data_IF_292439061603
#
_entry.id   IF_292439061603
#
_cell.length_a   1.000
_cell.length_b   1.000
_cell.length_c   1.000
_cell.angle_alpha   90.00
_cell.angle_beta   90.00
_cell.angle_gamma   90.00
#
_symmetry.space_group_name_H-M   'P 1'
#
loop_
_entity.id
_entity.type
_entity.pdbx_description
1 polymer ?
#
# COMPACT_ATOMS: atom_id res chain seq x y z
N UNK A 1 16.39 -6.60 13.83
CA UNK A 1 15.09 -7.75 13.17
C UNK A 1 14.96 -8.07 11.95
N UNK A 2 14.61 -9.01 11.55
CA UNK A 2 15.11 -9.69 10.45
C UNK A 2 13.63 -8.79 9.42
N UNK A 3 13.99 -8.71 7.96
CA UNK A 3 13.04 -8.22 7.34
C UNK A 3 11.56 -9.10 7.01
N UNK A 4 11.70 -10.46 7.39
CA UNK A 4 10.70 -11.40 7.14
C UNK A 4 10.14 -11.83 8.72
N UNK A 5 10.64 -11.57 9.80
CA UNK A 5 10.03 -10.72 10.90
C UNK A 5 8.92 -9.88 11.19
N UNK A 6 9.63 -8.45 10.33
CA UNK A 6 8.69 -7.38 10.60
C UNK A 6 8.00 -7.52 9.70
N UNK A 7 7.74 -8.52 8.78
CA UNK A 7 6.38 -8.85 7.23
C UNK A 7 5.73 -9.61 7.38
N UNK A 8 6.03 -10.64 8.23
CA UNK A 8 5.56 -12.21 8.41
C UNK A 8 4.06 -12.14 8.52
N UNK A 9 3.28 -12.80 8.50
CA UNK A 9 1.53 -12.57 8.61
C UNK A 9 0.81 -11.31 8.65
N UNK A 10 1.54 -10.56 8.19
CA UNK A 10 0.96 -8.80 7.89
C UNK A 10 0.07 -8.87 6.94
N UNK A 11 -1.15 -7.99 7.04
CA UNK A 11 -1.85 -8.11 6.02
C UNK A 11 -2.14 -6.84 4.99
N UNK A 12 -1.57 -6.68 3.79
CA UNK A 12 -1.55 -5.73 2.83
C UNK A 12 -2.31 -5.60 1.69
N UNK A 13 -2.98 -4.50 1.76
CA UNK A 13 -3.80 -3.88 0.99
C UNK A 13 -3.25 -3.71 -0.20
N UNK A 14 -3.90 -3.97 -1.20
CA UNK A 14 -3.07 -3.47 -2.77
C UNK A 14 -4.23 -2.88 -3.52
N UNK A 15 -3.98 -1.93 -4.00
CA UNK A 15 -4.47 -1.15 -4.87
C UNK A 15 -3.79 -0.73 -6.15
N UNK A 16 -4.15 -1.77 -6.83
CA UNK A 16 -3.80 -1.45 -8.30
C UNK A 16 -4.65 -2.00 -9.73
N UNK A 17 -4.85 -1.34 -10.97
CA UNK A 17 -5.08 -1.79 -11.82
C UNK A 17 -4.90 -2.27 -12.79
N UNK A 18 -3.10 -2.54 -12.82
CA UNK A 18 -2.35 -3.32 -14.04
C UNK A 18 -1.76 -4.26 -13.63
N UNK A 19 -2.18 -5.64 -14.34
CA UNK A 19 -1.93 -6.73 -13.58
C UNK A 19 -0.70 -7.16 -13.85
N UNK A 20 0.23 -6.83 -14.65
CA UNK A 20 1.74 -6.74 -14.71
C UNK A 20 2.74 -6.07 -12.84
N UNK A 21 2.05 -5.11 -12.46
CA UNK A 21 2.55 -4.54 -11.60
C UNK A 21 1.84 -5.48 -10.18
N UNK A 22 0.71 -5.86 -10.22
CA UNK A 22 -0.09 -6.18 -9.50
C UNK A 22 1.06 -8.01 -9.00
N UNK A 23 1.48 -8.61 -10.28
CA UNK A 23 2.11 -10.10 -10.15
C UNK A 23 3.06 -9.65 -9.25
N UNK A 24 4.16 -8.38 -9.72
CA UNK A 24 5.34 -7.96 -8.72
C UNK A 24 5.44 -7.32 -7.65
N UNK A 25 3.92 -6.96 -7.16
CA UNK A 25 3.85 -6.52 -5.36
C UNK A 25 3.37 -8.22 -4.90
N UNK A 26 2.44 -8.89 -5.25
CA UNK A 26 2.08 -10.12 -4.70
C UNK A 26 2.92 -11.21 -4.49
N UNK A 27 4.35 -11.34 -5.63
CA UNK A 27 5.52 -11.99 -5.45
C UNK A 27 6.25 -11.29 -4.13
N UNK A 28 6.84 -10.00 -4.15
CA UNK A 28 7.70 -9.28 -3.30
C UNK A 28 6.72 -9.64 -1.53
N UNK A 29 5.16 -9.16 -1.54
CA UNK A 29 4.49 -10.11 -0.62
C UNK A 29 5.10 -11.44 -0.09
N UNK A 30 4.82 -12.34 -0.91
CA UNK A 30 4.99 -13.42 -1.10
C UNK A 30 6.16 -14.05 -0.37
N UNK A 31 7.28 -13.63 -0.98
CA UNK A 31 8.91 -13.49 -0.39
C UNK A 31 9.05 -13.25 0.98
N UNK A 32 8.52 -12.20 1.35
CA UNK A 32 8.87 -11.34 3.01
C UNK A 32 7.35 -12.05 3.87
N UNK A 33 6.44 -13.04 3.30
CA UNK A 33 5.55 -13.47 3.94
C UNK A 33 4.45 -13.04 4.63
N UNK A 34 3.97 -11.94 4.11
CA UNK A 34 2.86 -11.17 3.87
C UNK A 34 1.86 -11.61 3.15
N UNK A 35 0.93 -11.32 3.96
CA UNK A 35 -0.28 -11.83 2.89
C UNK A 35 -1.30 -10.87 2.30
N UNK A 36 -1.72 -10.66 1.00
CA UNK A 36 -2.57 -10.07 0.06
C UNK A 36 -3.90 -9.65 0.40
N UNK A 37 -4.59 -8.53 0.97
CA UNK A 37 -5.66 -8.54 0.85
C UNK A 37 -5.72 -7.37 -0.25
N UNK A 38 -7.34 -8.42 -1.12
CA UNK A 38 -7.15 -7.62 -2.60
C UNK A 38 -6.72 -8.67 -3.49
N UNK A 39 -5.73 -8.25 -4.51
CA UNK A 39 -6.00 -6.99 -4.72
C UNK A 39 -7.36 -6.29 -5.45
N UNK A 40 -7.44 -5.09 -4.93
CA UNK A 40 -8.71 -3.95 -5.67
C UNK A 40 -8.66 -3.58 -6.67
N UNK A 41 -8.73 -3.43 -7.89
CA UNK A 41 -8.71 -2.85 -9.22
C UNK A 41 -9.57 -1.55 -9.53
N UNK A 42 -10.14 -1.57 -8.69
CA UNK A 42 -11.66 -0.92 -9.37
C UNK A 42 -11.70 0.17 -7.35
N UNK A 43 -12.48 1.44 -7.88
CA UNK A 43 -12.31 1.78 -6.52
C UNK A 43 -13.35 1.48 -5.82
N UNK A 44 -14.43 1.01 -6.07
CA UNK A 44 -15.63 0.51 -5.42
C UNK A 44 -14.75 -0.37 -4.40
N UNK A 45 -14.16 -1.21 -4.84
CA UNK A 45 -13.59 -3.13 -4.35
C UNK A 45 -12.60 -2.10 -3.22
N UNK A 46 -11.78 -1.21 -3.23
CA UNK A 46 -11.02 -0.42 -2.44
C UNK A 46 -11.37 0.15 -1.88
N UNK A 47 -12.72 0.97 -1.68
CA UNK A 47 -13.35 1.65 -0.67
C UNK A 47 -13.73 0.19 0.25
N UNK A 48 -14.24 -0.42 -0.09
CA UNK A 48 -14.51 -1.87 0.56
C UNK A 48 -13.46 -2.41 1.62
N UNK A 49 -12.72 -3.17 1.05
CA UNK A 49 -11.76 -3.78 1.41
C UNK A 49 -10.82 -2.35 2.32
N UNK A 50 -10.80 -1.25 2.34
CA UNK A 50 -9.95 -0.09 3.33
C UNK A 50 -10.71 -0.19 4.26
N UNK A 51 -12.39 -0.40 4.25
CA UNK A 51 -13.17 0.08 5.56
C UNK A 51 -13.43 -1.17 6.06
N UNK A 52 -13.21 -2.31 5.90
CA UNK A 52 -13.83 -3.21 6.48
C UNK A 52 -12.57 -4.54 7.20
N UNK A 53 -11.88 -4.62 6.09
CA UNK A 53 -10.97 -5.77 5.93
C UNK A 53 -10.05 -5.25 7.17
N UNK A 54 -9.37 -6.29 7.94
CA UNK A 54 -7.78 -6.19 8.62
C UNK A 54 -7.15 -5.75 8.08
N UNK A 55 -6.03 -4.41 8.19
CA UNK A 55 -4.77 -4.15 7.15
C UNK A 55 -3.78 -3.62 8.23
N UNK A 56 -2.95 -4.04 7.53
CA UNK A 56 -1.30 -3.35 8.56
C UNK A 56 -0.66 -3.02 7.86
N UNK A 57 -1.10 -2.39 6.46
CA UNK A 57 -0.25 -1.20 5.49
C UNK A 57 -0.79 -1.37 4.10
N UNK A 58 -0.78 -0.55 2.82
CA UNK A 58 -1.30 -0.51 1.82
C UNK A 58 -0.09 0.05 1.20
N UNK A 59 -0.61 -0.46 -0.05
CA UNK A 59 -0.07 -0.09 -1.23
C UNK A 59 -0.96 0.35 -2.50
N UNK A 60 -1.16 1.30 -2.72
CA UNK A 60 -2.57 2.69 -3.70
C UNK A 60 -1.71 3.18 -4.92
N UNK A 61 -1.74 2.86 -5.63
CA UNK A 61 -1.92 3.29 -7.00
C UNK A 61 -3.08 4.55 -6.84
N UNK A 62 -2.24 5.65 -7.70
CA UNK A 62 -3.16 6.71 -7.64
C UNK A 62 -4.73 7.08 -8.58
N UNK A 63 -4.08 6.55 -9.52
CA UNK A 63 -5.05 6.36 -10.68
C UNK A 63 -5.67 4.66 -10.44
N UNK A 64 -6.90 4.62 -10.46
CA UNK A 64 -7.14 2.93 -10.69
C UNK A 64 -8.73 3.20 -11.47
N UNK A 65 -9.13 2.13 -11.78
CA UNK A 65 -10.60 1.87 -12.48
C UNK A 65 -11.78 2.47 -11.12
N UNK A 66 -12.31 3.35 -11.76
CA UNK A 66 -14.00 4.37 -11.09
C UNK A 66 -13.16 5.77 -10.74
N UNK A 67 -11.62 6.07 -10.58
CA UNK A 67 -11.28 7.22 -9.95
C UNK A 67 -10.21 7.33 -9.59
N UNK A 68 -9.50 8.16 -8.53
CA UNK A 68 -8.46 8.09 -7.95
C UNK A 68 -8.70 7.23 -6.61
N UNK A 69 -7.29 7.41 -5.81
CA UNK A 69 -7.38 6.42 -4.83
C UNK A 69 -7.72 7.04 -3.27
N UNK A 70 -7.84 8.56 -3.28
CA UNK A 70 -7.54 9.42 -2.40
C UNK A 70 -8.72 9.04 -1.36
N UNK A 71 -9.99 8.68 -1.91
CA UNK A 71 -11.06 8.06 -0.93
C UNK A 71 -10.49 7.11 -0.41
N UNK A 72 -9.85 6.34 -0.60
CA UNK A 72 -9.39 5.04 0.07
C UNK A 72 -8.45 5.54 1.12
N UNK A 73 -7.37 6.50 0.63
CA UNK A 73 -6.34 6.74 1.50
C UNK A 73 -6.63 7.30 2.36
N UNK A 74 -8.00 8.15 2.28
CA UNK A 74 -8.79 9.22 3.82
C UNK A 74 -8.86 7.67 4.46
N UNK A 75 -9.59 6.88 4.24
CA UNK A 75 -10.31 6.10 5.21
C UNK A 75 -9.21 5.42 6.60
N UNK A 76 -7.98 5.00 5.13
CA UNK A 76 -6.65 4.58 5.61
C UNK A 76 -5.93 4.95 7.13
N UNK A 77 -5.96 6.51 6.24
CA UNK A 77 -5.54 7.68 7.42
C UNK A 77 -6.08 7.94 8.81
N UNK A 78 -7.54 7.80 8.52
CA UNK A 78 -8.60 7.45 9.87
C UNK A 78 -8.90 6.46 10.43
N UNK A 79 -8.43 5.24 9.46
CA UNK A 79 -7.69 3.93 10.76
C UNK A 79 -6.83 3.95 11.36
N UNK A 80 -5.81 5.04 11.15
CA UNK A 80 -4.53 4.74 11.56
C UNK A 80 -3.26 3.74 10.69
N UNK A 81 -3.62 3.26 9.77
CA UNK A 81 -3.24 2.47 8.85
C UNK A 81 -2.37 3.25 7.80
N UNK A 82 -0.76 2.73 7.40
CA UNK A 82 -0.03 3.32 7.21
C UNK A 82 0.08 2.96 5.28
N UNK A 83 0.02 3.81 4.56
CA UNK A 83 0.31 3.51 3.60
C UNK A 83 0.56 4.29 2.82
N UNK A 84 1.59 3.25 1.26
CA UNK A 84 2.47 4.40 0.22
C UNK A 84 1.24 4.49 -1.20
N UNK A 85 1.65 5.75 -1.35
CA UNK A 85 1.25 5.93 -2.76
C UNK A 85 2.41 5.39 -3.97
N UNK A 86 2.16 5.03 -5.33
CA UNK A 86 2.20 4.53 -6.35
C UNK A 86 1.75 5.27 -7.23
N UNK A 87 2.70 5.96 -8.20
CA UNK A 87 2.36 7.28 -9.18
C UNK A 87 3.21 7.24 -10.15
N UNK A 88 3.07 7.61 -11.83
CA UNK A 88 3.47 7.58 -12.58
C UNK A 88 4.08 9.40 -12.62
N UNK A 89 4.79 9.86 -13.55
CA UNK A 89 4.98 11.01 -14.06
C UNK A 89 4.17 12.27 -13.86
N UNK A 90 3.07 11.65 -14.55
CA UNK A 90 1.81 12.54 -14.46
C UNK A 90 1.06 12.82 -13.01
N UNK A 91 1.53 12.27 -12.25
CA UNK A 91 0.64 11.78 -10.72
C UNK A 91 1.53 12.97 -9.67
N UNK A 92 2.11 13.73 -10.32
CA UNK A 92 3.36 14.65 -9.27
C UNK A 92 2.34 15.09 -8.60
N UNK A 93 1.33 15.95 -8.73
CA UNK A 93 1.00 16.72 -7.83
C UNK A 93 -0.46 15.84 -7.00
N UNK A 94 0.10 15.63 -5.91
CA UNK A 94 -0.79 14.72 -5.05
C UNK A 94 -1.46 15.66 -3.78
N UNK A 95 -3.02 15.74 -3.39
CA UNK A 95 -3.60 16.56 -2.74
C UNK A 95 -2.84 16.90 -1.38
N UNK A 96 -3.12 18.43 -1.21
CA UNK A 96 -2.28 18.81 -0.19
C UNK A 96 -2.45 17.89 1.10
N UNK A 97 -3.34 17.46 1.56
CA UNK A 97 -3.63 16.50 2.83
C UNK A 97 -2.86 14.76 2.84
N UNK A 98 -2.11 14.78 1.87
CA UNK A 98 -1.18 13.43 1.15
C UNK A 98 0.23 13.52 0.60
N UNK A 99 0.35 14.86 0.30
CA UNK A 99 1.85 15.32 0.14
C UNK A 99 2.47 14.85 0.52
N UNK A 100 2.74 14.79 2.57
CA UNK A 100 3.76 14.00 3.16
C UNK A 100 3.80 12.78 3.22
N UNK A 101 2.86 11.96 2.68
CA UNK A 101 2.91 10.64 2.63
C UNK A 101 4.20 9.56 1.81
N UNK A 102 4.60 8.80 1.84
CA UNK A 102 5.46 8.05 1.05
C UNK A 102 4.92 7.71 -0.21
N UNK A 103 5.83 7.88 -0.99
CA UNK A 103 5.13 7.92 -2.73
C UNK A 103 6.31 6.53 -3.45
N UNK A 104 5.82 5.60 -4.57
CA UNK A 104 6.59 5.19 -4.91
C UNK A 104 6.38 5.27 -6.76
N UNK A 105 7.42 6.29 -7.50
CA UNK A 105 7.52 6.49 -8.81
C UNK A 105 7.81 5.07 -9.21
N UNK A 106 6.83 4.80 -10.40
CA UNK A 106 6.38 3.99 -11.33
C UNK A 106 7.93 4.33 -12.84
N UNK A 107 8.41 3.55 -13.19
CA UNK A 107 8.61 2.09 -12.71
C UNK A 107 9.31 1.82 -11.28
N UNK A 108 9.13 0.87 -10.56
CA UNK A 108 10.27 0.60 -9.20
C UNK A 108 10.26 -0.94 -8.96
N UNK A 109 11.79 -1.00 -8.60
CA UNK A 109 12.28 -2.23 -8.31
C UNK A 109 11.35 -3.13 -7.07
N UNK A 110 11.25 -4.14 -7.18
CA UNK A 110 10.78 -5.05 -5.82
C UNK A 110 11.75 -4.75 -5.01
N UNK A 111 13.18 -4.29 -5.14
CA UNK A 111 13.49 -3.61 -4.24
C UNK A 111 13.09 -2.38 -3.64
N UNK A 112 12.83 -1.62 -4.13
CA UNK A 112 12.05 -0.27 -3.85
C UNK A 112 11.04 -0.49 -2.67
N UNK A 113 10.22 -1.12 -3.33
CA UNK A 113 9.20 -1.62 -3.11
C UNK A 113 8.67 -2.48 -1.62
N UNK A 114 9.90 -3.39 -1.06
CA UNK A 114 10.01 -3.76 -0.18
C UNK A 114 10.40 -3.15 1.18
N UNK A 115 11.69 -1.93 0.38
CA UNK A 115 12.05 -0.88 1.48
C UNK A 115 11.25 -0.35 2.28
N UNK A 116 10.10 0.41 1.29
CA UNK A 116 8.74 1.03 1.37
C UNK A 116 8.01 0.15 2.57
N UNK A 117 7.80 -1.26 2.38
CA UNK A 117 7.29 -1.80 2.94
C UNK A 117 7.64 -2.16 4.50
N UNK A 118 8.94 -2.19 4.36
CA UNK A 118 9.29 -2.57 5.75
C UNK A 118 9.36 -1.52 6.65
N UNK A 119 9.57 -0.15 5.97
CA UNK A 119 9.76 1.08 6.59
C UNK A 119 8.36 1.55 7.13
N UNK A 120 6.87 1.03 6.57
CA UNK A 120 5.72 1.12 6.89
C UNK A 120 4.87 0.05 7.86
N UNK A 121 5.75 -1.07 7.84
CA UNK A 121 5.25 -2.38 8.80
C UNK A 121 6.22 -1.99 10.02
N UNK A 122 7.13 -1.29 10.18
CA UNK A 122 8.44 -1.32 11.06
C UNK A 122 7.43 -0.42 11.96
N UNK A 123 7.42 0.69 10.99
CA UNK A 123 6.27 2.00 12.33
C UNK A 123 5.68 1.73 12.77
N UNK A 124 5.00 0.92 12.41
CA UNK A 124 3.69 0.65 12.74
C UNK A 124 3.71 -0.34 13.71
N UNK A 125 4.49 -1.49 13.83
CA UNK A 125 4.92 -2.38 14.61
C UNK A 125 5.28 -1.41 16.01
N UNK A 126 6.68 -0.17 16.09
CA UNK A 126 6.92 0.37 16.68
C UNK A 126 5.79 1.14 18.10
N UNK A 127 4.76 1.65 17.17
CA UNK A 127 3.80 2.28 17.80
C UNK A 127 3.20 1.30 18.32
N UNK A 128 2.52 0.49 18.00
CA UNK A 128 1.72 -0.79 18.82
C UNK A 128 2.89 -1.34 20.18
N UNK A 129 4.08 -1.21 20.01
CA UNK A 129 5.04 -1.68 20.86
C UNK A 129 4.81 -0.91 22.13
N UNK A 130 4.30 0.52 21.97
CA UNK A 130 4.16 1.52 22.97
C UNK A 130 2.78 1.37 23.76
#
# INVERSE_FOLDING_TARGET
MAAQDIAEGRQVLVVEDEMTIVLVIEDTLLELGAHVVGPASRLDAALLLASEASIDAAILDVNIRGGNSYPVADILAERGIPFVFCSGYSDWALEERHRDRPRLTKPYSPSDLTEQLLQLLGAASNERSQ
#
